data_IF_741940449786
#
_entry.id   IF_741940449786
#
_cell.length_a   1.000
_cell.length_b   1.000
_cell.length_c   1.000
_cell.angle_alpha   90.00
_cell.angle_beta   90.00
_cell.angle_gamma   90.00
#
_symmetry.space_group_name_H-M   'P 1'
#
loop_
_entity.id
_entity.type
_entity.pdbx_description
1 polymer ?
#
# COMPACT_ATOMS: atom_id res chain seq x y z
N UNK A 1 -9.19 -10.09 25.98
CA UNK A 1 -8.61 -8.58 25.82
C UNK A 1 -10.03 -8.10 26.76
N UNK A 2 -10.41 -6.87 27.08
CA UNK A 2 -11.66 -6.27 27.58
C UNK A 2 -12.27 -5.70 26.65
N UNK A 3 -13.47 -5.89 26.73
CA UNK A 3 -14.97 -6.03 25.91
C UNK A 3 -14.95 -4.53 25.25
N UNK A 4 -14.67 -3.35 26.00
CA UNK A 4 -14.81 -1.73 25.76
C UNK A 4 -13.64 -1.53 24.61
N UNK A 5 -12.40 -2.26 25.13
CA UNK A 5 -11.22 -2.47 24.07
C UNK A 5 -11.34 -3.07 22.82
N UNK A 6 -12.07 -3.81 22.87
CA UNK A 6 -12.62 -4.94 21.49
C UNK A 6 -13.31 -3.68 20.69
N UNK A 7 -14.33 -3.70 21.16
CA UNK A 7 -15.72 -2.79 20.39
C UNK A 7 -14.84 -1.21 19.95
N UNK A 8 -13.74 -0.82 20.85
CA UNK A 8 -13.39 0.65 20.26
C UNK A 8 -12.60 0.02 18.67
N UNK A 9 -11.72 -0.62 18.94
CA UNK A 9 -11.03 -1.48 17.74
C UNK A 9 -11.32 -2.27 16.68
N UNK A 10 -12.67 -2.79 16.63
CA UNK A 10 -13.66 -2.97 16.33
C UNK A 10 -14.13 -1.67 15.29
N UNK A 11 -14.22 -0.50 15.50
CA UNK A 11 -14.46 0.70 15.26
C UNK A 11 -15.94 1.31 15.77
N UNK A 12 -16.64 0.26 16.26
CA UNK A 12 -17.92 0.10 17.00
C UNK A 12 -18.38 2.10 17.39
N UNK A 13 -17.32 2.69 17.76
CA UNK A 13 -17.47 4.07 18.15
C UNK A 13 -16.12 4.45 19.64
N UNK A 14 -16.14 5.59 19.98
CA UNK A 14 -15.32 6.43 21.25
C UNK A 14 -16.01 5.27 22.69
N UNK A 15 -14.82 5.49 23.46
CA UNK A 15 -14.69 4.58 24.59
C UNK A 15 -15.81 5.25 25.51
N UNK A 16 -16.58 6.14 25.09
CA UNK A 16 -17.67 6.97 25.68
C UNK A 16 -18.87 6.23 25.10
N UNK A 17 -18.95 6.15 24.10
CA UNK A 17 -19.97 6.08 23.14
C UNK A 17 -20.27 4.18 23.26
N UNK A 18 -19.27 3.60 23.11
CA UNK A 18 -19.35 2.00 23.69
C UNK A 18 -19.58 2.09 24.99
N UNK A 19 -19.75 2.44 26.40
CA UNK A 19 -20.05 2.28 27.39
C UNK A 19 -21.60 2.50 27.39
N UNK A 20 -22.37 3.26 26.85
CA UNK A 20 -23.84 3.81 26.06
C UNK A 20 -24.21 2.53 25.27
N UNK A 21 -23.69 2.42 24.27
CA UNK A 21 -24.12 1.16 23.70
C UNK A 21 -24.10 -0.47 24.69
N UNK A 22 -22.89 -0.71 25.24
CA UNK A 22 -23.31 -1.77 26.68
C UNK A 22 -24.63 -1.49 27.12
N UNK A 23 -24.64 -0.12 28.15
CA UNK A 23 -25.78 0.11 28.57
C UNK A 23 -27.08 -0.23 27.71
N UNK A 24 -27.56 0.25 26.71
CA UNK A 24 -28.32 0.12 26.47
C UNK A 24 -28.64 -1.48 25.53
N UNK A 25 -27.76 -2.04 25.93
CA UNK A 25 -27.79 -4.02 25.81
C UNK A 25 -27.99 -3.67 24.22
N UNK A 26 -26.86 -3.33 23.70
CA UNK A 26 -26.70 -3.77 21.86
C UNK A 26 -25.69 -4.23 21.50
N UNK A 27 -25.30 -5.07 22.72
CA UNK A 27 -23.87 -5.82 22.37
C UNK A 27 -24.10 -7.19 22.95
N UNK A 28 -23.36 -8.21 22.32
CA UNK A 28 -23.58 -9.64 22.90
C UNK A 28 -22.18 -10.10 22.84
N UNK A 29 -21.99 -11.38 23.86
CA UNK A 29 -20.69 -12.31 23.51
C UNK A 29 -21.41 -13.31 23.82
N UNK A 30 -20.83 -14.22 22.51
CA UNK A 30 -21.65 -15.78 22.48
C UNK A 30 -23.24 -15.55 22.27
N UNK A 31 -23.57 -15.10 21.74
CA UNK A 31 -25.30 -14.75 21.77
C UNK A 31 -26.05 -14.58 22.79
N UNK A 32 -25.51 -14.23 24.17
CA UNK A 32 -26.17 -13.43 25.45
C UNK A 32 -25.44 -11.89 25.50
N UNK A 33 -26.72 -10.68 26.12
CA UNK A 33 -26.43 -9.63 26.17
C UNK A 33 -25.34 -9.63 27.62
N UNK A 34 -24.28 -8.33 26.86
CA UNK A 34 -23.22 -7.93 27.97
C UNK A 34 -23.21 -6.90 27.85
N UNK A 35 -23.71 -6.51 29.29
CA UNK A 35 -23.32 -4.53 29.45
C UNK A 35 -22.08 -3.77 29.93
N UNK A 36 -21.41 -5.14 30.71
CA UNK A 36 -20.37 -4.95 31.46
C UNK A 36 -18.69 -4.68 30.44
N UNK A 37 -18.50 -3.24 30.75
CA UNK A 37 -16.90 -2.85 29.54
C UNK A 37 -15.75 -3.31 30.24
N UNK A 38 -15.77 -3.85 31.19
CA UNK A 38 -14.49 -4.70 31.69
C UNK A 38 -14.80 -6.10 31.90
N UNK A 39 -15.49 -6.92 31.35
CA UNK A 39 -16.08 -7.81 30.60
C UNK A 39 -14.64 -8.56 29.81
N UNK A 40 -13.72 -9.56 29.90
CA UNK A 40 -12.68 -10.04 30.18
C UNK A 40 -13.52 -11.01 28.69
N UNK A 41 -12.72 -10.60 27.57
CA UNK A 41 -13.09 -12.08 26.13
C UNK A 41 -11.77 -12.31 25.46
N UNK A 42 -12.10 -13.49 24.77
CA UNK A 42 -10.82 -14.42 24.24
C UNK A 42 -11.09 -13.85 22.74
N UNK A 43 -10.78 -12.46 21.99
CA UNK A 43 -11.20 -12.36 20.78
C UNK A 43 -10.65 -13.42 19.17
N UNK A 44 -10.12 -14.54 19.29
CA UNK A 44 -10.01 -16.00 18.64
C UNK A 44 -11.37 -16.68 18.82
N UNK A 45 -11.83 -16.90 19.82
CA UNK A 45 -13.04 -17.97 20.49
C UNK A 45 -14.62 -17.55 20.79
N UNK A 46 -14.29 -15.73 21.07
CA UNK A 46 -15.85 -15.48 21.49
C UNK A 46 -16.43 -14.57 20.27
N UNK A 47 -17.24 -15.06 20.15
CA UNK A 47 -18.41 -14.69 18.85
C UNK A 47 -19.22 -13.07 19.71
N UNK A 48 -18.56 -11.72 19.22
CA UNK A 48 -18.88 -10.82 19.79
C UNK A 48 -20.18 -10.17 18.86
N UNK A 49 -21.14 -9.43 18.81
CA UNK A 49 -22.04 -9.00 17.87
C UNK A 49 -22.64 -7.52 18.56
N UNK A 50 -22.63 -6.33 17.79
CA UNK A 50 -22.96 -5.35 17.88
C UNK A 50 -24.37 -5.18 17.33
N UNK A 51 -25.21 -4.91 17.37
CA UNK A 51 -27.31 -4.72 17.10
C UNK A 51 -26.93 -6.14 16.31
N UNK A 52 -26.95 -7.28 16.94
CA UNK A 52 -26.89 -8.19 15.86
C UNK A 52 -25.76 -8.71 14.50
N UNK A 53 -24.72 -7.36 14.11
CA UNK A 53 -23.95 -7.94 13.69
C UNK A 53 -22.82 -8.68 13.87
N UNK A 54 -22.11 -9.20 13.62
CA UNK A 54 -21.48 -10.06 14.09
C UNK A 54 -19.84 -9.11 13.85
N UNK A 55 -18.77 -9.09 14.96
CA UNK A 55 -17.58 -8.34 14.75
C UNK A 55 -16.28 -8.92 14.51
N UNK A 56 -15.60 -8.94 13.92
CA UNK A 56 -14.16 -9.28 13.56
C UNK A 56 -13.30 -8.48 14.04
N UNK A 57 -12.23 -8.93 15.09
CA UNK A 57 -10.92 -8.02 15.55
C UNK A 57 -10.06 -8.58 14.32
N UNK A 58 -9.70 -7.14 13.80
CA UNK A 58 -8.18 -7.46 12.54
C UNK A 58 -7.53 -6.17 13.70
N UNK A 59 -6.29 -6.61 14.07
CA UNK A 59 -5.38 -6.19 14.56
C UNK A 59 -4.68 -5.14 13.17
N UNK A 60 -4.07 -5.47 11.96
CA UNK A 60 -3.87 -5.11 10.95
C UNK A 60 -4.78 -5.11 9.91
N UNK A 61 -4.87 -3.95 9.39
CA UNK A 61 -5.67 -3.99 8.21
C UNK A 61 -4.34 -3.71 6.89
N UNK A 62 -5.03 -4.31 5.71
CA UNK A 62 -4.33 -4.07 4.60
C UNK A 62 -5.15 -3.46 3.55
N UNK A 63 -4.57 -2.16 2.48
CA UNK A 63 -5.54 -1.96 1.20
C UNK A 63 -4.48 -1.68 0.15
N UNK A 64 -5.03 -2.39 -1.11
CA UNK A 64 -4.46 -2.12 -2.42
C UNK A 64 -5.41 -0.76 -2.99
N UNK A 65 -4.99 -0.17 -3.42
CA UNK A 65 -4.77 0.94 -3.72
C UNK A 65 -4.27 1.14 -5.28
N UNK A 66 -4.96 1.29 -6.34
CA UNK A 66 -4.17 1.73 -7.91
C UNK A 66 -4.39 3.41 -7.37
N UNK A 67 -3.29 4.08 -7.00
CA UNK A 67 -3.11 5.72 -6.45
C UNK A 67 -3.55 6.31 -7.92
N UNK A 68 -3.94 7.13 -7.56
CA UNK A 68 -4.44 8.00 -8.90
C UNK A 68 -3.49 9.12 -9.21
N UNK A 69 -2.99 9.52 -9.90
CA UNK A 69 -2.09 11.04 -9.97
C UNK A 69 -3.02 12.17 -9.05
N UNK A 70 -2.26 13.26 -9.02
CA UNK A 70 -2.70 14.27 -8.46
C UNK A 70 -3.11 14.07 -6.70
N UNK A 71 -2.67 13.14 -6.40
CA UNK A 71 -2.95 12.59 -5.18
C UNK A 71 -1.41 12.45 -4.36
N UNK A 72 -1.57 12.57 -3.04
CA UNK A 72 -0.36 12.24 -2.25
C UNK A 72 0.01 11.26 -1.51
N UNK A 73 1.28 10.63 -1.17
CA UNK A 73 1.47 9.44 -0.29
C UNK A 73 1.76 9.66 1.09
N UNK A 74 0.94 10.39 1.59
CA UNK A 74 1.12 11.01 2.95
C UNK A 74 -0.79 10.64 3.70
N UNK A 75 -0.37 10.59 5.41
CA UNK A 75 -1.74 10.38 5.81
C UNK A 75 -2.77 11.70 6.09
N UNK A 76 -2.23 13.02 5.94
CA UNK A 76 -2.41 14.13 6.05
C UNK A 76 -1.79 15.27 5.19
N UNK A 77 -2.35 15.88 5.11
CA UNK A 77 -1.56 17.15 3.88
C UNK A 77 -2.98 18.69 4.56
N UNK A 78 -2.45 19.49 4.04
CA UNK A 78 -3.05 21.04 4.66
C UNK A 78 -3.28 21.20 2.68
N UNK A 79 -2.76 20.84 1.71
CA UNK A 79 -2.91 21.70 0.82
C UNK A 79 -2.93 20.66 -0.52
N UNK A 80 -2.96 19.46 -0.35
CA UNK A 80 -3.21 18.10 -1.15
C UNK A 80 -3.67 17.13 -0.63
N UNK A 81 -5.04 16.67 -1.84
CA UNK A 81 -5.71 15.37 -1.21
C UNK A 81 -4.42 14.32 -1.02
N UNK A 82 -4.62 13.59 0.09
CA UNK A 82 -4.18 12.49 0.39
C UNK A 82 -4.49 10.63 0.07
N UNK A 83 -3.63 9.90 0.51
CA UNK A 83 -4.00 8.33 -0.26
C UNK A 83 -4.75 8.25 1.00
N UNK A 84 -4.56 8.74 2.07
CA UNK A 84 -6.13 8.56 3.18
C UNK A 84 -7.15 8.84 2.87
N UNK A 85 -7.69 9.79 2.58
CA UNK A 85 -8.92 10.70 1.79
C UNK A 85 -9.77 9.82 0.77
N UNK A 86 -8.89 8.71 0.33
CA UNK A 86 -9.34 7.89 -0.75
C UNK A 86 -10.27 6.49 -0.39
N UNK A 87 -10.04 6.17 0.82
CA UNK A 87 -9.79 5.15 1.89
C UNK A 87 -11.39 5.21 2.57
N UNK A 88 -11.90 4.37 3.20
CA UNK A 88 -12.83 4.45 4.41
C UNK A 88 -12.44 4.80 5.82
N UNK A 89 -13.33 4.69 6.47
CA UNK A 89 -13.17 5.25 7.73
C UNK A 89 -12.76 4.46 8.70
N UNK A 90 -12.44 3.05 8.47
CA UNK A 90 -11.29 1.74 8.94
C UNK A 90 -10.16 2.52 9.07
N UNK A 91 -9.66 2.87 7.84
CA UNK A 91 -8.39 2.86 7.65
C UNK A 91 -7.64 4.50 8.89
N UNK A 92 -8.98 5.11 9.17
CA UNK A 92 -8.35 6.42 9.77
C UNK A 92 -8.61 5.78 11.46
N UNK A 93 -9.27 5.15 11.35
CA UNK A 93 -9.46 4.53 12.96
C UNK A 93 -8.61 3.62 13.41
N UNK A 94 -7.75 2.46 12.10
CA UNK A 94 -6.50 1.81 12.31
C UNK A 94 -5.34 2.26 12.00
N UNK A 95 -5.38 4.03 11.40
CA UNK A 95 -4.46 4.73 11.98
C UNK A 95 -3.13 3.98 10.10
N UNK A 96 -3.69 3.71 9.44
CA UNK A 96 -3.40 3.19 8.27
C UNK A 96 -2.27 4.63 8.09
N UNK A 97 -1.24 3.75 7.24
CA UNK A 97 -0.37 4.68 6.43
C UNK A 97 0.27 4.22 5.05
N UNK A 98 0.96 4.52 3.92
CA UNK A 98 1.63 4.00 2.85
C UNK A 98 2.77 3.21 2.93
N UNK A 99 2.81 2.33 2.26
CA UNK A 99 4.16 1.52 2.56
C UNK A 99 4.57 2.12 1.51
N UNK A 100 5.97 2.56 1.91
CA UNK A 100 6.50 4.16 1.00
C UNK A 100 5.60 4.58 0.23
N UNK A 101 6.60 5.38 -0.32
CA UNK A 101 5.42 6.36 -1.09
C UNK A 101 5.62 6.66 -2.70
N UNK A 102 4.63 6.83 -3.47
CA UNK A 102 4.61 7.15 -5.34
C UNK A 102 4.17 8.50 -5.42
N UNK A 103 5.48 9.08 -6.18
CA UNK A 103 5.40 10.50 -6.45
C UNK A 103 3.88 11.18 -6.50
N UNK A 104 3.50 12.66 -6.56
CA UNK A 104 1.95 13.12 -6.96
C UNK A 104 1.94 12.85 -8.79
N UNK A 105 2.39 12.99 -9.00
CA UNK A 105 2.59 12.89 -10.78
C UNK A 105 2.70 10.98 -11.07
N UNK A 106 2.67 10.19 -10.05
CA UNK A 106 2.97 8.83 -10.63
C UNK A 106 1.91 7.97 -9.86
N UNK A 107 1.60 6.93 -10.89
CA UNK A 107 0.37 6.35 -9.82
C UNK A 107 0.52 4.80 -10.15
N UNK A 108 -0.51 4.02 -9.54
CA UNK A 108 -0.46 2.77 -9.82
C UNK A 108 -0.56 1.78 -8.09
N UNK A 109 -0.09 0.87 -7.95
CA UNK A 109 -0.11 -0.30 -6.66
C UNK A 109 0.80 0.20 -5.90
N UNK A 110 -0.29 0.99 -4.71
CA UNK A 110 0.21 1.07 -3.48
C UNK A 110 -0.41 0.41 -2.06
N UNK A 111 0.49 -0.57 -1.35
CA UNK A 111 -0.19 -0.83 -0.14
C UNK A 111 -0.05 0.49 0.61
N UNK A 112 -0.85 -0.05 2.08
CA UNK A 112 -1.31 0.64 2.78
C UNK A 112 -1.89 -0.06 3.96
N UNK A 113 -0.82 0.22 4.89
CA UNK A 113 -1.35 -0.50 6.50
C UNK A 113 -1.15 0.33 7.50
N UNK A 114 -1.59 -0.74 8.72
CA UNK A 114 -1.29 0.28 10.28
C UNK A 114 -0.08 -0.84 10.69
N UNK A 115 0.58 -2.01 9.86
CA UNK A 115 1.46 -3.27 9.81
C UNK A 115 2.34 -2.57 9.92
N UNK A 116 3.62 -1.60 10.92
CA UNK A 116 4.86 -1.10 10.79
C UNK A 116 5.97 -2.18 10.89
N UNK A 117 6.51 -3.36 10.83
CA UNK A 117 6.62 -4.00 11.15
C UNK A 117 7.28 -4.84 9.57
N UNK A 118 5.54 -4.89 8.81
CA UNK A 118 5.71 -5.13 7.57
C UNK A 118 5.87 -4.21 6.34
N UNK A 119 5.80 -3.20 7.12
CA UNK A 119 5.71 -1.68 6.19
C UNK A 119 7.66 -1.92 6.25
N UNK A 120 8.23 -1.86 7.35
CA UNK A 120 10.12 -1.69 7.54
C UNK A 120 10.34 -2.72 6.44
N UNK A 121 10.13 -4.04 7.02
CA UNK A 121 10.94 -4.60 6.02
C UNK A 121 10.45 -5.01 4.30
N UNK A 122 9.29 -4.21 3.97
CA UNK A 122 8.92 -4.35 2.56
C UNK A 122 10.04 -3.23 1.87
N UNK A 123 10.01 -2.24 2.43
CA UNK A 123 11.18 -0.82 2.28
C UNK A 123 12.57 -1.20 2.66
N UNK A 124 12.57 -2.19 3.38
CA UNK A 124 14.23 -2.50 3.78
C UNK A 124 15.51 -2.39 2.60
N UNK A 125 16.07 -1.77 2.39
CA UNK A 125 17.32 -1.59 1.23
C UNK A 125 17.87 -2.96 1.13
N UNK A 126 17.84 -3.73 2.94
CA UNK A 126 18.41 -4.87 2.98
C UNK A 126 17.72 -6.25 2.28
N UNK A 127 16.86 -5.93 2.36
CA UNK A 127 15.55 -7.31 1.49
C UNK A 127 15.50 -7.07 0.27
N UNK A 128 16.22 -6.09 -0.24
CA UNK A 128 16.53 -6.35 -2.00
C UNK A 128 14.87 -6.40 -2.18
N UNK A 129 13.62 -5.93 -1.84
CA UNK A 129 12.21 -6.14 -2.70
C UNK A 129 12.03 -5.53 -3.77
N UNK A 130 11.71 -5.70 -4.85
CA UNK A 130 11.44 -5.70 -6.00
C UNK A 130 10.61 -4.58 -6.40
N UNK A 131 10.40 -3.37 -7.38
CA UNK A 131 9.13 -2.80 -7.75
C UNK A 131 9.38 -2.50 -9.25
N UNK A 132 8.32 -2.59 -9.60
CA UNK A 132 8.39 -3.06 -11.21
C UNK A 132 7.14 -2.03 -11.62
N UNK A 133 7.84 -1.33 -12.84
CA UNK A 133 7.41 0.39 -12.75
C UNK A 133 7.19 0.31 -14.56
N UNK A 134 6.21 0.15 -14.50
CA UNK A 134 5.61 0.67 -16.48
C UNK A 134 6.11 2.28 -16.81
N UNK A 135 6.88 2.73 -17.70
CA UNK A 135 6.97 4.10 -18.11
C UNK A 135 6.64 4.17 -19.51
N UNK A 136 5.87 5.05 -19.86
CA UNK A 136 5.81 6.04 -21.15
C UNK A 136 7.18 7.00 -20.88
N UNK A 137 7.88 6.33 -22.25
CA UNK A 137 9.35 7.80 -22.26
C UNK A 137 8.91 8.21 -23.47
N UNK A 138 9.46 9.60 -23.15
CA UNK A 138 9.32 10.27 -24.29
C UNK A 138 11.33 10.05 -24.93
N UNK A 139 11.36 9.33 -25.90
CA UNK A 139 12.65 9.28 -26.47
C UNK A 139 12.67 7.77 -26.77
N UNK A 140 13.21 7.27 -27.73
CA UNK A 140 13.87 5.81 -28.25
C UNK A 140 14.68 5.00 -27.38
N UNK A 141 14.00 4.20 -26.55
CA UNK A 141 14.52 3.58 -25.67
C UNK A 141 15.17 2.13 -26.53
N UNK A 142 16.85 1.77 -26.53
CA UNK A 142 17.50 0.66 -27.05
C UNK A 142 18.40 -0.29 -25.93
N UNK A 143 19.38 -0.89 -26.72
CA UNK A 143 19.77 -1.62 -26.17
C UNK A 143 20.96 -1.10 -25.67
N UNK A 144 21.92 0.21 -25.38
CA UNK A 144 23.09 0.90 -24.36
C UNK A 144 22.27 1.41 -22.97
N UNK A 145 20.75 1.91 -23.07
CA UNK A 145 20.02 2.43 -22.41
C UNK A 145 19.88 0.89 -21.46
N UNK A 146 19.56 -0.31 -21.90
CA UNK A 146 19.26 -1.75 -20.94
C UNK A 146 20.81 -1.76 -20.29
N UNK A 147 21.46 -1.82 -21.23
CA UNK A 147 23.39 -1.99 -20.96
C UNK A 147 23.86 -1.23 -19.63
N UNK A 148 23.05 0.19 -19.52
CA UNK A 148 23.30 1.23 -18.84
C UNK A 148 22.33 1.13 -17.33
N UNK A 149 21.22 0.82 -17.38
CA UNK A 149 20.42 -0.02 -15.97
C UNK A 149 21.02 -1.36 -15.80
N UNK A 150 21.62 -2.44 -16.54
CA UNK A 150 22.47 -3.55 -15.61
C UNK A 150 23.54 -3.12 -15.07
N UNK A 151 24.25 -2.02 -15.51
CA UNK A 151 25.70 -1.44 -14.35
C UNK A 151 24.87 -1.03 -13.59
N UNK A 152 23.74 -0.55 -13.40
CA UNK A 152 23.56 0.71 -12.33
C UNK A 152 23.97 2.45 -13.01
N UNK A 153 22.94 3.00 -13.02
CA UNK A 153 22.68 4.52 -13.81
C UNK A 153 23.88 5.81 -12.84
N UNK A 154 24.41 6.26 -12.96
CA UNK A 154 25.22 7.22 -12.47
C UNK A 154 24.88 8.19 -12.59
N UNK A 155 24.02 8.78 -10.67
CA UNK A 155 23.18 10.06 -10.83
C UNK A 155 23.87 11.02 -10.01
N UNK A 156 23.78 12.17 -10.36
CA UNK A 156 25.14 13.57 -9.41
C UNK A 156 25.25 13.28 -7.90
N UNK A 157 24.12 12.61 -6.98
CA UNK A 157 24.41 12.56 -5.59
C UNK A 157 24.41 10.99 -5.37
N UNK A 158 24.26 9.88 -6.22
CA UNK A 158 24.67 8.38 -5.87
C UNK A 158 24.58 7.83 -7.33
N UNK A 159 25.12 6.38 -7.48
CA UNK A 159 24.96 5.63 -8.35
C UNK A 159 24.13 4.33 -7.76
N UNK A 160 23.51 4.41 -8.77
CA UNK A 160 22.02 3.45 -8.59
C UNK A 160 22.08 2.02 -8.51
N UNK A 161 22.03 1.16 -8.15
CA UNK A 161 22.45 -0.36 -7.85
C UNK A 161 21.51 -1.04 -9.25
N UNK A 162 22.48 -1.64 -10.14
CA UNK A 162 22.04 -2.37 -10.56
C UNK A 162 21.08 -2.74 -10.46
N UNK A 163 19.92 -2.58 -11.85
CA UNK A 163 18.55 -2.38 -12.49
C UNK A 163 17.82 -3.04 -13.57
N UNK A 164 17.36 -3.61 -14.12
CA UNK A 164 16.13 -4.13 -15.06
C UNK A 164 15.74 -3.31 -15.89
N UNK A 165 15.74 -3.12 -17.16
CA UNK A 165 15.02 -2.75 -18.06
C UNK A 165 14.77 -3.71 -19.08
N UNK A 166 13.36 -3.44 -19.43
CA UNK A 166 12.54 -4.06 -20.81
C UNK A 166 11.61 -3.04 -21.59
N UNK A 167 11.91 -2.98 -23.01
CA UNK A 167 11.55 -2.49 -24.13
C UNK A 167 10.08 -3.23 -24.19
N UNK A 168 9.52 -2.75 -23.63
CA UNK A 168 7.76 -2.98 -24.56
C UNK A 168 7.51 -3.10 -25.67
N UNK A 169 7.58 -1.46 -26.10
CA UNK A 169 7.29 -1.16 -27.22
C UNK A 169 8.35 0.09 -27.97
N UNK A 170 8.23 0.04 -29.03
CA UNK A 170 9.34 1.48 -29.85
C UNK A 170 7.59 1.98 -30.65
N UNK A 171 7.55 2.94 -30.61
CA UNK A 171 6.77 4.03 -31.55
C UNK A 171 7.69 4.82 -32.33
N UNK A 172 8.69 4.27 -33.53
CA UNK A 172 9.29 5.28 -34.28
C UNK A 172 8.87 6.79 -34.61
N UNK A 173 7.98 6.90 -35.07
CA UNK A 173 7.15 7.76 -35.48
C UNK A 173 6.59 8.60 -34.80
N UNK A 174 6.27 8.40 -33.80
CA UNK A 174 6.26 9.64 -32.16
C UNK A 174 7.06 9.90 -31.72
N UNK A 175 8.66 8.94 -32.00
CA UNK A 175 9.47 9.21 -30.73
C UNK A 175 9.13 8.52 -29.64
N UNK A 176 8.44 7.58 -29.06
CA UNK A 176 8.35 7.13 -27.80
C UNK A 176 8.85 5.49 -27.74
N UNK A 177 8.67 5.59 -26.30
CA UNK A 177 9.02 3.78 -25.85
C UNK A 177 7.84 3.67 -24.52
N UNK A 178 7.64 2.82 -24.66
CA UNK A 178 7.00 1.36 -23.62
C UNK A 178 7.97 0.71 -22.96
N UNK A 179 8.04 1.00 -21.52
CA UNK A 179 9.26 -0.23 -20.57
C UNK A 179 8.80 -0.19 -19.47
N UNK A 180 9.16 -1.71 -19.35
CA UNK A 180 9.25 -1.80 -18.07
C UNK A 180 10.42 -1.63 -17.15
N UNK A 181 10.79 -1.19 -16.30
CA UNK A 181 11.54 -1.15 -14.94
C UNK A 181 11.50 -1.77 -13.46
N UNK A 182 12.44 -2.34 -13.46
CA UNK A 182 12.77 -3.23 -12.55
C UNK A 182 14.13 -2.51 -10.86
N UNK A 183 13.66 -2.16 -10.60
CA UNK A 183 14.18 -1.55 -9.25
C UNK A 183 14.43 -2.07 -7.36
N UNK A 184 15.49 -2.64 -7.03
CA UNK A 184 15.48 -2.87 -5.63
C UNK A 184 15.44 -1.84 -4.30
N UNK A 185 15.48 -0.50 -4.97
CA UNK A 185 15.89 0.18 -3.89
C UNK A 185 14.83 1.61 -4.33
N UNK A 186 14.71 2.52 -4.10
CA UNK A 186 13.26 3.29 -3.84
C UNK A 186 13.90 5.29 -3.49
N UNK A 187 14.68 5.52 -3.79
CA UNK A 187 15.33 6.91 -4.03
C UNK A 187 14.13 7.79 -4.65
N UNK A 188 14.56 9.36 -4.27
CA UNK A 188 13.32 10.49 -4.61
C UNK A 188 13.56 10.45 -6.28
N UNK A 189 12.64 10.72 -6.66
CA UNK A 189 12.44 10.47 -8.24
C UNK A 189 13.53 9.64 -9.38
N UNK A 190 13.63 8.24 -8.48
CA UNK A 190 14.40 7.58 -8.62
C UNK A 190 14.63 6.76 -10.44
N UNK A 191 13.62 6.50 -10.55
CA UNK A 191 13.09 5.71 -12.20
C UNK A 191 12.85 7.24 -13.16
N UNK A 192 12.41 8.17 -12.74
CA UNK A 192 12.54 9.62 -13.66
C UNK A 192 13.76 9.88 -14.00
N UNK A 193 14.81 10.02 -12.44
CA UNK A 193 16.40 10.36 -12.61
C UNK A 193 16.65 9.55 -13.88
N UNK A 194 16.89 8.15 -13.78
CA UNK A 194 17.79 6.97 -14.11
C UNK A 194 17.24 7.01 -15.65
N UNK A 195 15.76 7.64 -16.30
CA UNK A 195 15.64 7.64 -17.34
C UNK A 195 16.16 9.29 -18.64
N UNK A 196 16.05 10.19 -17.38
CA UNK A 196 16.67 11.09 -17.41
C UNK A 196 18.42 11.30 -17.51
N UNK A 197 18.92 10.61 -16.97
CA UNK A 197 20.33 10.27 -17.32
C UNK A 197 20.69 9.24 -18.64
N UNK A 198 19.15 8.72 -19.26
CA UNK A 198 19.90 8.05 -20.29
C UNK A 198 19.30 9.28 -21.40
N UNK A 199 18.83 10.51 -21.63
CA UNK A 199 19.07 11.79 -22.06
C UNK A 199 17.44 11.39 -22.46
N UNK A 200 16.36 11.30 -22.05
CA UNK A 200 15.40 10.67 -22.18
C UNK A 200 14.26 11.57 -20.94
N UNK A 201 13.24 11.27 -20.98
CA UNK A 201 12.21 11.66 -20.58
C UNK A 201 10.74 10.84 -19.92
N UNK A 202 10.66 10.55 -18.73
CA UNK A 202 8.92 9.76 -18.34
C UNK A 202 8.24 10.83 -18.62
N UNK A 203 7.23 10.86 -19.62
CA UNK A 203 5.85 11.29 -20.06
C UNK A 203 4.43 10.46 -19.07
N UNK A 204 4.71 9.27 -18.46
CA UNK A 204 3.46 8.88 -17.55
C UNK A 204 4.74 7.06 -16.49
N UNK A 205 4.03 7.38 -15.65
CA UNK A 205 4.59 6.21 -14.73
C UNK A 205 3.52 5.59 -13.41
N UNK A 206 3.63 4.10 -13.98
CA UNK A 206 2.72 3.12 -13.36
C UNK A 206 3.73 1.79 -12.31
N UNK A 207 3.49 2.20 -11.39
CA UNK A 207 3.80 1.02 -10.36
C UNK A 207 3.24 -0.43 -10.50
N UNK A 208 3.60 -0.96 -10.96
CA UNK A 208 2.68 -2.09 -11.26
C UNK A 208 3.00 -3.51 -10.64
N UNK A 209 3.97 -3.47 -9.59
CA UNK A 209 4.40 -4.14 -8.67
C UNK A 209 5.71 -4.08 -7.76
N UNK A 210 5.20 -4.45 -6.37
CA UNK A 210 6.23 -4.59 -5.27
C UNK A 210 6.23 -5.44 -4.45
N UNK A 211 7.45 -6.28 -4.32
CA UNK A 211 7.17 -7.48 -3.79
C UNK A 211 6.58 -8.51 -4.48
N UNK A 212 5.75 -9.51 -3.92
CA UNK A 212 4.99 -10.38 -4.10
C UNK A 212 3.23 -9.83 -4.75
N UNK A 213 3.41 -8.44 -4.17
CA UNK A 213 1.90 -7.87 -4.98
C UNK A 213 1.74 -7.29 -6.05
N UNK A 214 0.87 -7.85 -6.73
CA UNK A 214 0.99 -6.92 -8.09
C UNK A 214 -0.98 -6.09 -8.25
N UNK A 215 -0.72 -5.08 -9.44
CA UNK A 215 -1.33 -4.23 -9.57
C UNK A 215 -2.58 -4.90 -10.09
N UNK A 216 -3.61 -5.22 -9.64
CA UNK A 216 -4.65 -6.33 -10.91
C UNK A 216 -4.93 -5.25 -11.63
N UNK A 217 -5.59 -6.86 -12.97
CA UNK A 217 -5.32 -4.94 -14.56
C UNK A 217 -6.93 -4.83 -14.38
N UNK A 218 -7.79 -5.53 -13.20
CA UNK A 218 -9.82 -5.08 -12.99
C UNK A 218 -9.83 -3.70 -12.05
N UNK A 219 -8.53 -3.54 -11.16
CA UNK A 219 -9.17 -2.61 -10.13
C UNK A 219 -8.35 -1.58 -11.06
N UNK A 220 -9.54 -0.57 -10.99
CA UNK A 220 -9.77 1.29 -11.84
C UNK A 220 -9.02 1.63 -11.13
N UNK A 221 -8.39 3.13 -11.85
CA UNK A 221 -7.37 4.21 -11.01
C UNK A 221 -8.25 4.49 -9.87
N UNK A 222 -7.57 5.29 -8.79
CA UNK A 222 -8.32 5.93 -7.27
C UNK A 222 -9.32 4.64 -6.64
N UNK A 223 -9.13 3.90 -7.23
CA UNK A 223 -10.12 2.27 -6.28
C UNK A 223 -9.01 1.27 -5.82
N UNK A 224 -9.73 1.12 -4.34
CA UNK A 224 -8.48 0.25 -3.40
C UNK A 224 -9.64 -0.76 -3.53
N UNK A 225 -9.30 -1.86 -2.36
CA UNK A 225 -9.73 -3.11 -1.89
C UNK A 225 -9.09 -3.76 -1.06
N UNK A 226 -9.04 -4.53 0.10
CA UNK A 226 -8.82 -5.07 0.72
C UNK A 226 -7.72 -6.00 -0.21
N UNK A 227 -6.71 -6.42 1.02
CA UNK A 227 -6.01 -7.87 0.22
C UNK A 227 -6.83 -9.50 -0.04
N UNK A 228 -6.23 -9.94 -0.49
CA UNK A 228 -7.08 -11.31 -0.68
C UNK A 228 -6.60 -11.92 0.17
N UNK A 229 -6.72 -13.10 0.34
CA UNK A 229 -5.86 -13.95 1.27
C UNK A 229 -4.60 -14.84 0.44
N UNK A 230 -4.86 -14.63 -0.74
CA UNK A 230 -3.87 -15.10 -1.93
C UNK A 230 -2.92 -14.09 -1.75
N UNK A 231 -3.03 -12.44 -1.37
CA UNK A 231 -2.19 -12.00 -1.22
C UNK A 231 -1.14 -11.68 -0.20
N UNK A 232 -2.09 -11.97 1.40
CA UNK A 232 -1.54 -12.11 2.60
C UNK A 232 -0.67 -13.00 2.53
N UNK A 233 -0.69 -14.47 2.10
CA UNK A 233 -0.27 -15.55 2.40
C UNK A 233 0.85 -15.04 1.30
N UNK A 234 0.66 -14.50 0.13
CA UNK A 234 2.54 -14.44 -0.17
C UNK A 234 3.35 -13.22 0.35
N UNK A 235 2.85 -12.61 1.62
CA UNK A 235 3.24 -11.15 2.28
C UNK A 235 3.84 -12.39 3.44
N UNK A 236 3.98 -13.74 3.58
CA UNK A 236 4.54 -14.12 4.71
C UNK A 236 6.13 -14.49 4.80
N UNK A 237 6.52 -14.64 3.39
CA UNK A 237 7.83 -14.25 2.54
C UNK A 237 8.64 -13.06 3.66
N UNK A 238 8.16 -12.56 4.08
CA UNK A 238 8.39 -11.58 4.96
C UNK A 238 9.16 -11.66 6.60
N UNK A 239 8.26 -13.00 7.22
CA UNK A 239 8.40 -13.07 8.28
C UNK A 239 7.51 -12.91 9.23
N UNK A 240 6.71 -11.78 8.86
CA UNK A 240 6.20 -10.87 10.02
C UNK A 240 4.68 -11.22 10.30
N UNK A 241 4.17 -11.29 11.64
CA UNK A 241 2.98 -11.50 11.69
C UNK A 241 2.04 -10.68 11.14
N UNK A 242 0.72 -11.27 10.34
CA UNK A 242 -0.01 -10.42 9.54
C UNK A 242 -1.46 -10.34 10.33
N UNK A 243 -1.31 -11.12 11.81
CA UNK A 243 -3.11 -10.80 12.03
C UNK A 243 -2.46 -10.91 13.56
#
# INVERSE_FOLDING_TARGET
MRLDKFLVDCGVGSRSQVKTFLKKKQVTVNGQVETSPKTQIDENQDQIAFQGQSLTHETFVYYLLNKPQGVISATEDARHKTVLDLLDDTARHKQVFPVGRLDIDTHGLLLLTNNGDLAHAMLSPKKHVDKIYQAKVDGIMDQEDILAFEKGIELKDHTCQPSKLEIVSVDRDAGTSLVQITIAEGKFHQVKRMVAACGKEVADLQRLKMGPLSLPNDLELGVWRRLTQEELDALTVFGIPLT
#
